data_IF_877938052053
#
_entry.id   IF_877938052053
#
_cell.length_a   1.000
_cell.length_b   1.000
_cell.length_c   1.000
_cell.angle_alpha   90.00
_cell.angle_beta   90.00
_cell.angle_gamma   90.00
#
_symmetry.space_group_name_H-M   'P 1'
#
loop_
_entity.id
_entity.type
_entity.pdbx_description
1 polymer ?
#
# COMPACT_ATOMS: atom_id res chain seq x y z
N UNK A 1 -0.34 -27.18 23.62
CA UNK A 1 0.50 -25.77 23.75
C UNK A 1 -1.36 -25.06 22.92
N UNK A 2 -2.62 -24.26 23.40
CA UNK A 2 -3.33 -24.02 23.09
C UNK A 2 -3.42 -22.37 22.58
N UNK A 3 -2.95 -22.06 21.00
CA UNK A 3 -2.48 -21.06 20.29
C UNK A 3 -4.00 -20.15 20.96
N UNK A 4 -3.55 -19.22 21.82
CA UNK A 4 -4.53 -17.82 22.19
C UNK A 4 -5.02 -17.35 21.28
N UNK A 5 -6.05 -17.57 20.33
CA UNK A 5 -6.73 -16.79 19.33
C UNK A 5 -6.70 -15.47 19.60
N UNK A 6 -6.15 -14.65 20.25
CA UNK A 6 -6.19 -12.93 20.20
C UNK A 6 -7.20 -12.60 19.22
N UNK A 7 -8.38 -12.25 19.56
CA UNK A 7 -8.86 -11.41 18.59
C UNK A 7 -8.12 -10.04 18.09
N UNK A 8 -8.40 -10.28 16.80
CA UNK A 8 -8.40 -8.98 15.95
C UNK A 8 -8.93 -8.25 17.06
N UNK A 9 -8.17 -6.88 17.68
CA UNK A 9 -8.86 -5.46 17.58
C UNK A 9 -9.13 -5.23 16.49
N UNK A 10 -10.75 -4.38 16.74
CA UNK A 10 -11.59 -3.73 15.72
C UNK A 10 -10.87 -2.74 14.62
N UNK A 11 -9.75 -1.79 15.19
CA UNK A 11 -8.62 -1.56 14.68
C UNK A 11 -8.34 -2.00 13.49
N UNK A 12 -7.43 -3.42 14.07
CA UNK A 12 -6.70 -4.18 13.07
C UNK A 12 -7.73 -5.10 11.87
N UNK A 13 -8.92 -4.84 11.75
CA UNK A 13 -10.12 -5.42 10.73
C UNK A 13 -9.88 -3.91 10.09
N UNK A 14 -10.33 -2.97 10.67
CA UNK A 14 -10.70 -1.93 9.20
C UNK A 14 -9.23 -1.61 8.80
N UNK A 15 -7.74 -1.53 9.23
CA UNK A 15 -6.41 -1.47 8.90
C UNK A 15 -6.52 -2.37 7.85
N UNK A 16 -6.59 -3.59 7.86
CA UNK A 16 -6.35 -4.56 6.93
C UNK A 16 -7.39 -4.36 5.68
N UNK A 17 -8.96 -3.89 5.50
CA UNK A 17 -9.90 -3.36 5.36
C UNK A 17 -8.92 -2.31 3.71
N UNK A 18 -8.80 -1.26 4.65
CA UNK A 18 -8.29 -0.01 3.95
C UNK A 18 -7.19 -0.35 3.27
N UNK A 19 -5.88 -1.60 3.53
CA UNK A 19 -4.60 -1.89 2.69
C UNK A 19 -5.67 -2.63 1.46
N UNK A 20 -6.46 -3.45 1.47
CA UNK A 20 -6.83 -4.15 0.69
C UNK A 20 -7.30 -3.66 -0.58
N UNK A 21 -8.32 -2.26 -0.18
CA UNK A 21 -8.71 -1.07 -1.32
C UNK A 21 -7.71 -0.59 -1.60
N UNK A 22 -6.96 -0.14 -1.27
CA UNK A 22 -5.73 0.73 -1.73
C UNK A 22 -5.20 -0.48 -2.58
N UNK A 23 -4.85 -1.73 -2.66
CA UNK A 23 -4.01 -2.42 -3.77
C UNK A 23 -4.94 -2.74 -4.72
N UNK A 24 -6.72 -2.98 -4.56
CA UNK A 24 -7.04 -3.00 -5.53
C UNK A 24 -7.67 -2.12 -6.71
N UNK A 25 -7.15 -0.81 -5.60
CA UNK A 25 -7.14 0.81 -6.70
C UNK A 25 -6.56 0.80 -7.30
N UNK A 26 -4.74 0.66 -6.74
CA UNK A 26 -3.75 1.20 -7.09
C UNK A 26 -3.68 0.18 -8.27
N UNK A 27 -3.99 -1.07 -8.54
CA UNK A 27 -4.31 -2.49 -9.69
C UNK A 27 -4.85 -1.71 -11.10
N UNK A 28 -6.33 -1.28 -10.79
CA UNK A 28 -6.85 -0.41 -11.51
C UNK A 28 -6.00 0.41 -11.76
N UNK A 29 -5.65 1.36 -11.45
CA UNK A 29 -5.29 2.63 -11.79
C UNK A 29 -3.89 2.70 -12.44
N UNK A 30 -2.98 1.69 -11.85
CA UNK A 30 -1.89 1.32 -12.96
C UNK A 30 -2.23 0.71 -14.31
N UNK A 31 -3.23 -0.63 -13.90
CA UNK A 31 -3.35 -1.26 -15.26
C UNK A 31 -4.13 -0.72 -16.33
N UNK A 32 -4.64 0.59 -16.10
CA UNK A 32 -5.60 0.86 -17.24
C UNK A 32 -4.97 2.21 -17.41
N UNK A 33 -4.57 2.89 -16.78
CA UNK A 33 -3.92 4.37 -16.86
C UNK A 33 -2.67 4.37 -17.49
N UNK A 34 -1.77 3.66 -17.98
CA UNK A 34 -0.65 4.06 -18.70
C UNK A 34 -0.01 5.18 -18.96
N UNK A 35 -0.72 6.15 -19.25
CA UNK A 35 0.39 7.56 -19.02
C UNK A 35 0.54 7.94 -17.67
N UNK A 36 -0.44 7.54 -16.51
CA UNK A 36 -0.03 7.98 -15.18
C UNK A 36 0.50 7.07 -14.14
N UNK A 37 0.91 5.90 -14.61
CA UNK A 37 1.78 4.58 -13.89
C UNK A 37 2.85 5.39 -13.17
N UNK A 38 3.89 6.03 -14.19
CA UNK A 38 5.14 6.46 -13.17
C UNK A 38 4.76 7.33 -12.55
N UNK A 39 3.93 8.30 -12.62
CA UNK A 39 3.69 9.69 -11.84
C UNK A 39 3.06 9.06 -10.43
N UNK A 40 1.58 7.77 -10.75
CA UNK A 40 1.54 7.13 -9.22
C UNK A 40 2.68 6.84 -8.00
N UNK A 41 3.89 5.90 -9.27
CA UNK A 41 4.69 5.30 -8.74
C UNK A 41 5.50 6.68 -7.63
N UNK A 42 5.96 7.36 -8.44
CA UNK A 42 6.99 8.00 -8.19
C UNK A 42 6.26 8.91 -6.90
N UNK A 43 4.82 9.77 -7.12
CA UNK A 43 4.17 10.31 -5.62
C UNK A 43 3.95 9.14 -4.62
N UNK A 44 3.38 7.80 -4.97
CA UNK A 44 4.10 6.84 -3.84
C UNK A 44 5.07 6.94 -3.25
N UNK A 45 6.25 6.58 -3.82
CA UNK A 45 7.50 6.51 -3.29
C UNK A 45 7.93 7.98 -2.58
N UNK A 46 7.61 9.43 -2.99
CA UNK A 46 7.58 10.46 -2.11
C UNK A 46 6.56 10.51 -0.94
N UNK A 47 6.01 10.41 -0.47
CA UNK A 47 5.42 10.09 0.30
C UNK A 47 5.32 9.43 1.50
N UNK A 48 6.49 7.95 0.88
CA UNK A 48 6.32 6.80 1.67
C UNK A 48 7.89 7.44 2.38
N UNK A 49 9.26 7.97 1.84
CA UNK A 49 10.41 8.62 2.18
C UNK A 49 9.68 10.24 3.11
N UNK A 50 8.82 10.60 2.80
CA UNK A 50 8.03 11.86 3.64
C UNK A 50 7.98 11.34 4.97
N UNK A 51 7.08 9.68 5.20
CA UNK A 51 7.02 9.14 6.17
C UNK A 51 8.26 8.23 7.07
N UNK A 52 9.62 8.84 6.53
CA UNK A 52 10.48 8.14 7.65
C UNK A 52 11.15 9.24 8.17
N UNK A 53 10.97 10.57 7.07
CA UNK A 53 11.92 11.68 7.72
C UNK A 53 11.94 12.17 9.31
N UNK A 54 11.14 11.60 10.23
CA UNK A 54 11.33 11.92 11.62
C UNK A 54 10.34 13.01 12.22
N UNK A 55 10.05 14.28 11.28
CA UNK A 55 8.76 15.69 11.50
C UNK A 55 7.59 14.80 11.27
N UNK A 56 6.96 13.73 11.51
CA UNK A 56 5.42 13.45 11.16
C UNK A 56 4.88 12.96 12.21
N UNK A 57 4.15 13.75 12.36
CA UNK A 57 2.18 13.83 12.95
C UNK A 57 2.18 12.33 12.87
N UNK A 58 1.89 11.99 14.17
CA UNK A 58 1.37 9.93 14.16
C UNK A 58 0.32 9.35 13.32
N UNK A 59 -0.35 10.52 12.72
CA UNK A 59 -1.74 10.32 11.73
C UNK A 59 -0.79 9.70 10.35
N UNK A 60 1.01 10.14 9.84
CA UNK A 60 1.19 9.66 9.18
C UNK A 60 1.87 8.47 8.84
N UNK A 61 1.90 8.04 9.76
CA UNK A 61 3.08 6.88 10.07
C UNK A 61 1.34 5.72 9.44
N UNK A 62 0.07 6.37 10.08
CA UNK A 62 -1.14 5.02 9.36
C UNK A 62 -1.16 5.06 7.90
N UNK A 63 -0.11 5.99 7.33
CA UNK A 63 -0.21 5.71 5.85
C UNK A 63 0.72 4.86 4.91
N UNK A 64 1.67 4.73 5.91
CA UNK A 64 2.56 3.77 5.23
C UNK A 64 2.44 2.38 5.31
N UNK A 65 1.74 1.45 5.78
CA UNK A 65 1.61 0.29 5.44
C UNK A 65 0.53 0.12 4.14
N UNK A 66 -0.50 1.01 3.95
CA UNK A 66 -1.32 1.26 2.48
C UNK A 66 -0.39 1.79 1.27
N UNK A 67 0.79 2.54 1.70
CA UNK A 67 1.50 2.86 0.42
C UNK A 67 2.42 1.86 0.10
N UNK A 68 2.93 1.37 0.95
CA UNK A 68 4.30 0.23 1.24
C UNK A 68 3.00 -1.00 -0.02
N UNK A 69 1.81 -1.16 0.50
CA UNK A 69 0.47 -2.29 -0.01
C UNK A 69 0.48 -2.07 -1.50
N UNK A 70 0.53 -1.14 -1.95
CA UNK A 70 0.75 -0.34 -3.28
C UNK A 70 1.25 -0.53 -3.94
N UNK A 71 2.50 -0.34 -3.76
CA UNK A 71 4.00 0.03 -4.32
C UNK A 71 4.31 -1.45 -4.66
N UNK A 72 3.95 -2.31 -3.56
CA UNK A 72 4.31 -3.99 -3.61
C UNK A 72 3.08 -4.50 -4.71
N UNK A 73 1.83 -3.85 -5.38
CA UNK A 73 0.65 -4.37 -6.50
C UNK A 73 1.62 -3.74 -7.33
N UNK A 74 1.94 -2.50 -7.56
CA UNK A 74 2.91 -2.41 -8.65
C UNK A 74 4.24 -3.18 -9.36
N UNK A 75 4.65 -3.46 -8.13
CA UNK A 75 5.96 -4.36 -8.94
C UNK A 75 5.41 -5.87 -8.97
N UNK A 76 4.36 -6.32 -8.63
CA UNK A 76 4.09 -7.72 -8.81
C UNK A 76 3.25 -7.63 -10.26
N UNK A 77 2.69 -6.35 -10.60
CA UNK A 77 2.37 -6.04 -12.10
C UNK A 77 3.42 -6.03 -13.20
N UNK A 78 4.38 -5.21 -12.52
CA UNK A 78 5.74 -4.92 -13.30
C UNK A 78 5.94 -6.59 -14.13
N UNK A 79 6.11 -7.20 -12.54
CA UNK A 79 6.39 -8.91 -12.67
C UNK A 79 6.37 -9.44 -13.49
N UNK A 80 4.65 -9.43 -13.97
CA UNK A 80 3.35 -10.09 -14.66
C UNK A 80 4.01 -9.99 -16.01
N UNK A 81 4.12 -8.22 -16.06
CA UNK A 81 4.22 -7.88 -17.45
C UNK A 81 5.63 -8.14 -18.23
N UNK A 82 6.87 -8.08 -17.07
CA UNK A 82 7.73 -8.97 -18.26
C UNK A 82 7.78 -10.29 -18.47
N UNK A 83 7.15 -10.92 -17.58
CA UNK A 83 6.86 -12.61 -18.11
C UNK A 83 6.25 -12.85 -19.33
N UNK A 84 5.47 -11.68 -20.30
CA UNK A 84 4.39 -12.09 -21.24
C UNK A 84 4.96 -11.17 -22.26
#
# INVERSE_FOLDING_TARGET
MTEEFKPFKRHDSVSLGMIKVVQALTAVVYTESKVNRDALEKQLRSNLEETKHGEVDVNLNLYRAPIEAALNVIAQIKASEAQG
#
